data_IF_037590408603
#
_entry.id   IF_037590408603
#
_cell.length_a   1.000
_cell.length_b   1.000
_cell.length_c   1.000
_cell.angle_alpha   90.00
_cell.angle_beta   90.00
_cell.angle_gamma   90.00
#
_symmetry.space_group_name_H-M   'P 1'
#
loop_
_entity.id
_entity.type
_entity.pdbx_description
1 polymer ?
#
# COMPACT_ATOMS: atom_id res chain seq x y z
N UNK A 1 3.76 22.32 12.51
CA UNK A 1 3.38 22.60 13.73
C UNK A 1 2.26 23.56 13.95
N UNK A 2 2.00 24.65 12.63
CA UNK A 2 0.63 25.56 13.14
C UNK A 2 -0.53 24.94 12.68
N UNK A 3 -0.68 24.28 11.53
CA UNK A 3 -1.56 23.53 11.31
C UNK A 3 -2.21 22.73 12.02
N UNK A 4 -1.32 21.55 12.92
CA UNK A 4 -1.50 21.39 13.62
C UNK A 4 -2.01 21.46 14.67
N UNK A 5 -1.41 22.39 15.51
CA UNK A 5 -2.21 23.52 16.55
C UNK A 5 -3.13 24.06 16.61
N UNK A 6 -3.49 24.73 15.59
CA UNK A 6 -4.86 24.87 15.40
C UNK A 6 -5.88 23.88 15.21
N UNK A 7 -5.46 22.46 14.11
CA UNK A 7 -6.99 21.61 14.25
C UNK A 7 -7.26 20.56 15.97
N UNK A 8 -5.94 20.40 16.85
CA UNK A 8 -5.30 19.89 18.10
C UNK A 8 -6.09 21.04 19.25
N UNK A 9 -6.47 22.17 18.94
CA UNK A 9 -6.94 22.95 19.71
C UNK A 9 -8.38 22.67 19.96
N UNK A 10 -8.55 22.71 21.69
CA UNK A 10 -9.84 21.87 22.28
C UNK A 10 -10.26 20.85 22.24
N UNK A 11 -9.31 19.55 21.47
CA UNK A 11 -9.70 18.22 21.66
C UNK A 11 -9.19 17.60 22.78
N UNK A 12 -8.60 17.93 23.40
CA UNK A 12 -7.73 17.14 24.57
C UNK A 12 -6.47 16.72 24.44
N UNK A 13 -6.39 16.42 22.32
CA UNK A 13 -5.14 15.40 22.12
C UNK A 13 -3.77 16.76 22.07
N UNK A 14 -2.87 15.67 22.73
CA UNK A 14 -1.60 16.43 23.14
C UNK A 14 -0.76 16.50 21.85
N UNK A 15 -0.04 17.82 20.53
CA UNK A 15 0.85 18.00 19.76
C UNK A 15 2.39 17.32 20.67
N UNK A 16 2.59 16.49 20.42
CA UNK A 16 4.17 16.14 20.04
C UNK A 16 4.84 16.83 18.99
N UNK A 17 5.58 17.43 19.04
CA UNK A 17 6.69 18.78 17.94
C UNK A 17 7.64 17.65 17.68
N UNK A 18 7.95 16.98 17.18
CA UNK A 18 8.90 15.96 16.67
C UNK A 18 10.26 16.38 16.09
N UNK A 19 11.22 16.33 16.80
CA UNK A 19 12.23 16.94 16.00
C UNK A 19 12.63 18.43 16.93
N UNK A 20 11.94 19.12 18.42
CA UNK A 20 12.52 20.17 18.55
C UNK A 20 13.35 19.73 20.07
N UNK A 21 14.40 20.31 20.49
CA UNK A 21 14.78 19.99 21.43
C UNK A 21 13.16 19.66 22.73
N UNK A 22 14.39 18.76 23.59
CA UNK A 22 12.88 18.06 24.63
C UNK A 22 11.76 17.59 24.21
N UNK A 23 11.73 17.26 22.91
CA UNK A 23 10.24 16.43 22.79
C UNK A 23 10.94 14.87 22.23
N UNK A 24 10.50 13.92 22.94
CA UNK A 24 11.39 12.54 22.80
C UNK A 24 10.36 11.74 21.46
N UNK A 25 11.44 11.48 20.62
CA UNK A 25 11.03 10.58 20.08
C UNK A 25 9.96 9.40 19.82
N UNK A 26 9.06 8.54 19.46
CA UNK A 26 8.32 7.49 19.36
C UNK A 26 8.42 6.61 20.06
N UNK A 27 9.47 6.12 20.09
CA UNK A 27 10.11 4.88 21.02
C UNK A 27 10.28 5.75 22.27
N UNK A 28 10.80 6.41 22.61
CA UNK A 28 11.44 7.04 24.09
C UNK A 28 10.12 7.46 24.63
N UNK A 29 9.16 7.99 23.76
CA UNK A 29 7.99 8.21 24.65
C UNK A 29 7.18 6.43 24.96
N UNK A 30 7.07 5.65 24.01
CA UNK A 30 6.86 4.28 24.19
C UNK A 30 7.69 3.91 25.92
N UNK A 31 8.77 4.30 25.91
CA UNK A 31 9.36 3.30 26.50
C UNK A 31 9.17 4.04 27.89
N UNK A 32 9.31 5.64 28.20
CA UNK A 32 8.35 6.14 29.29
C UNK A 32 6.96 5.45 30.06
N UNK A 33 6.26 5.52 28.89
CA UNK A 33 4.44 5.36 28.98
C UNK A 33 4.43 4.13 29.31
N UNK A 34 4.93 3.14 28.67
CA UNK A 34 4.41 1.55 29.07
C UNK A 34 5.28 1.01 30.18
N UNK A 35 6.48 1.32 30.36
CA UNK A 35 7.53 0.25 31.76
C UNK A 35 7.53 -1.12 31.08
N UNK A 36 7.55 -1.70 31.79
CA UNK A 36 8.78 -3.09 31.74
C UNK A 36 7.10 -3.92 31.79
N UNK A 37 7.27 -4.83 30.72
CA UNK A 37 5.83 -5.80 30.12
C UNK A 37 5.20 -5.24 29.54
N UNK A 38 5.18 -3.55 28.91
CA UNK A 38 4.29 -3.09 28.16
C UNK A 38 3.97 -4.01 26.86
N UNK A 39 3.04 -3.41 26.05
CA UNK A 39 2.81 -3.90 24.87
C UNK A 39 2.34 -3.07 23.90
N UNK A 40 2.46 -2.74 22.62
CA UNK A 40 2.09 -2.04 21.13
C UNK A 40 1.69 -2.38 20.07
N UNK A 41 0.43 -2.68 20.03
CA UNK A 41 -0.21 -3.09 19.04
C UNK A 41 -0.35 -1.84 17.68
N UNK A 42 -0.36 -2.24 16.67
CA UNK A 42 -0.30 -1.68 15.12
C UNK A 42 -1.06 -2.53 14.02
N UNK A 43 -2.01 -1.93 13.24
CA UNK A 43 -2.56 -2.72 11.96
C UNK A 43 -1.19 -2.91 10.89
N UNK A 44 -0.91 -3.85 10.55
CA UNK A 44 0.00 -4.24 9.52
C UNK A 44 -0.28 -3.96 8.05
N UNK A 45 -1.51 -3.38 7.72
CA UNK A 45 -2.13 -3.16 6.94
C UNK A 45 -1.91 -1.51 6.68
N UNK A 46 -1.52 -1.09 7.41
CA UNK A 46 -1.70 0.38 7.77
C UNK A 46 0.09 0.96 7.90
N UNK A 47 1.13 -0.24 8.03
CA UNK A 47 2.48 0.21 8.29
C UNK A 47 3.03 -0.25 7.21
N UNK A 48 4.07 0.77 6.58
CA UNK A 48 4.74 -0.24 5.80
C UNK A 48 6.37 -0.70 6.15
N UNK A 49 7.13 -1.06 6.35
CA UNK A 49 8.17 -1.80 7.11
C UNK A 49 9.30 -0.87 7.07
N UNK A 50 9.64 0.56 6.65
CA UNK A 50 10.50 1.81 6.73
C UNK A 50 9.72 1.99 7.91
N UNK A 51 8.51 2.48 8.12
CA UNK A 51 7.73 3.32 8.91
C UNK A 51 8.19 2.88 10.49
N UNK A 52 7.28 1.49 10.36
CA UNK A 52 7.99 0.17 11.39
C UNK A 52 9.43 0.58 11.67
N UNK A 53 10.08 0.11 10.65
CA UNK A 53 11.49 0.32 11.51
C UNK A 53 11.90 1.55 12.15
N UNK A 54 11.66 3.14 11.51
CA UNK A 54 11.62 3.78 11.98
C UNK A 54 10.98 4.04 13.35
N UNK A 55 10.11 3.45 13.48
CA UNK A 55 9.27 4.41 14.76
C UNK A 55 9.42 3.15 15.93
N UNK A 56 10.36 1.75 15.54
CA UNK A 56 10.82 0.62 16.75
C UNK A 56 12.02 0.37 16.66
N UNK A 57 12.56 1.39 15.74
CA UNK A 57 14.13 0.94 16.27
C UNK A 57 14.74 1.16 17.47
N UNK A 58 14.34 2.36 18.02
CA UNK A 58 15.28 2.38 19.63
C UNK A 58 14.06 1.72 20.34
N UNK A 59 12.81 0.64 20.37
CA UNK A 59 12.55 0.12 21.65
C UNK A 59 13.32 -1.25 22.30
N UNK A 60 13.12 -0.94 23.64
CA UNK A 60 13.83 -2.29 24.17
C UNK A 60 12.98 -3.53 24.06
N UNK A 61 13.72 -4.75 24.44
CA UNK A 61 12.98 -5.91 23.92
C UNK A 61 11.94 -6.33 25.14
N UNK A 62 11.75 -5.22 26.22
CA UNK A 62 11.29 -5.28 27.49
C UNK A 62 9.29 -4.98 27.30
N UNK A 63 9.42 -4.28 26.05
CA UNK A 63 8.41 -3.74 25.00
C UNK A 63 7.96 -4.77 23.77
N UNK A 64 6.98 -5.51 23.74
CA UNK A 64 5.93 -5.89 23.01
C UNK A 64 5.57 -5.62 21.86
N UNK A 65 6.22 -5.51 20.41
CA UNK A 65 5.30 -4.85 19.61
C UNK A 65 4.47 -6.15 18.71
N UNK A 66 3.45 -5.90 18.38
CA UNK A 66 1.92 -6.70 17.89
C UNK A 66 1.38 -6.23 16.82
N UNK A 67 2.03 -7.21 15.63
CA UNK A 67 0.64 -6.84 14.80
C UNK A 67 -0.79 -7.27 14.96
N UNK A 68 -1.76 -6.32 14.69
CA UNK A 68 -3.15 -6.73 14.85
C UNK A 68 -3.77 -7.12 13.47
N UNK A 69 -4.55 -7.84 13.32
CA UNK A 69 -5.17 -8.04 11.90
C UNK A 69 -6.58 -7.40 11.77
N UNK A 70 -6.80 -7.02 12.75
CA UNK A 70 -7.77 -6.05 12.67
C UNK A 70 -7.29 -4.45 13.12
N UNK A 71 -7.97 -3.26 12.50
CA UNK A 71 -7.82 -2.28 12.23
C UNK A 71 -9.10 -1.34 13.50
N UNK A 72 -8.26 -1.16 14.96
CA UNK A 72 -8.96 -0.57 16.23
C UNK A 72 -9.90 -0.25 15.37
N UNK A 73 -9.64 1.17 14.75
CA UNK A 73 -10.45 2.29 13.84
C UNK A 73 -11.58 1.98 13.40
N UNK A 74 -11.98 0.58 12.76
CA UNK A 74 -12.87 0.13 12.46
C UNK A 74 -13.89 -0.50 13.32
N UNK A 75 -13.53 -0.32 14.84
CA UNK A 75 -14.38 -0.50 16.13
C UNK A 75 -14.85 1.27 16.72
N UNK A 76 -14.16 2.22 16.46
CA UNK A 76 -14.11 3.39 16.85
C UNK A 76 -15.07 4.20 15.96
N UNK A 77 -14.45 4.39 14.89
CA UNK A 77 -15.06 5.07 13.71
C UNK A 77 -16.60 4.72 13.20
N UNK A 78 -17.41 4.61 13.69
CA UNK A 78 -18.70 3.88 13.12
C UNK A 78 -18.96 4.39 11.86
N UNK A 79 -19.19 5.56 11.49
CA UNK A 79 -19.20 6.62 9.83
C UNK A 79 -18.10 6.60 9.31
N UNK A 80 -17.11 5.87 9.78
CA UNK A 80 -16.07 5.84 8.78
C UNK A 80 -16.29 5.29 6.91
N UNK A 81 -16.05 6.35 6.30
CA UNK A 81 -16.39 6.24 4.59
C UNK A 81 -15.96 4.81 3.99
N UNK A 82 -16.50 4.42 3.54
CA UNK A 82 -16.01 3.02 2.42
C UNK A 82 -14.90 3.51 1.86
N UNK A 83 -13.99 2.86 1.03
CA UNK A 83 -13.06 2.53 0.33
C UNK A 83 -13.90 3.29 -1.29
N UNK A 84 -12.96 4.17 -1.81
CA UNK A 84 -13.56 4.77 -2.99
C UNK A 84 -13.58 3.97 -4.18
N UNK A 85 -14.79 3.98 -5.12
CA UNK A 85 -15.31 3.10 -6.16
C UNK A 85 -15.73 4.02 -7.23
N UNK A 86 -14.62 4.56 -7.55
CA UNK A 86 -14.63 5.58 -8.78
C UNK A 86 -14.22 4.47 -10.49
N UNK A 87 -14.70 4.95 -11.16
CA UNK A 87 -14.78 4.03 -12.22
C UNK A 87 -13.10 4.23 -13.15
N UNK A 88 -12.34 2.83 -13.29
CA UNK A 88 -11.29 3.51 -14.03
C UNK A 88 -11.73 4.03 -15.56
N UNK A 89 -10.76 4.39 -16.20
CA UNK A 89 -11.04 5.30 -17.54
C UNK A 89 -9.71 4.61 -18.34
N UNK A 90 -9.29 4.41 -19.55
CA UNK A 90 -8.41 4.52 -20.19
C UNK A 90 -7.29 6.15 -20.73
N UNK A 91 -6.35 5.57 -20.56
CA UNK A 91 -5.68 6.88 -20.94
C UNK A 91 -4.97 6.40 -22.10
N UNK A 92 -5.25 7.22 -23.51
CA UNK A 92 -4.62 6.61 -24.96
C UNK A 92 -2.88 6.26 -24.96
N UNK A 93 -2.70 5.58 -25.71
CA UNK A 93 -1.21 4.88 -25.60
C UNK A 93 -0.52 6.38 -26.53
N UNK A 94 -1.59 6.93 -27.59
CA UNK A 94 -1.10 8.59 -28.39
C UNK A 94 0.02 9.52 -27.26
N UNK A 95 -0.65 9.70 -25.65
CA UNK A 95 -0.30 10.33 -25.03
C UNK A 95 0.89 9.18 -23.71
N UNK A 96 0.67 7.97 -23.77
CA UNK A 96 1.40 7.48 -23.14
C UNK A 96 2.09 7.37 -23.72
N UNK A 97 2.77 6.90 -24.92
CA UNK A 97 4.04 6.28 -26.07
C UNK A 97 4.12 4.90 -26.07
N UNK A 98 4.06 4.40 -25.38
CA UNK A 98 3.75 3.01 -24.90
C UNK A 98 2.49 2.29 -24.99
N UNK A 99 2.49 0.70 -25.23
CA UNK A 99 1.33 0.13 -24.64
C UNK A 99 1.72 -0.50 -23.20
N UNK A 100 0.33 -1.19 -22.91
CA UNK A 100 0.27 -1.78 -21.59
C UNK A 100 1.35 -2.78 -21.62
N UNK A 101 1.42 -3.29 -22.25
CA UNK A 101 1.73 -4.59 -22.95
C UNK A 101 3.31 -4.77 -23.39
N UNK A 102 3.45 -3.76 -23.63
CA UNK A 102 5.63 -2.65 -23.87
C UNK A 102 5.85 -2.80 -22.79
N UNK A 103 5.23 -2.09 -22.15
CA UNK A 103 5.72 -1.54 -20.28
C UNK A 103 5.64 -2.81 -19.52
N UNK A 104 4.91 -3.53 -19.69
CA UNK A 104 4.95 -5.00 -18.95
C UNK A 104 6.19 -5.76 -19.25
N UNK A 105 6.52 -5.52 -20.60
CA UNK A 105 7.51 -6.94 -20.73
C UNK A 105 9.26 -5.62 -20.64
N UNK A 106 9.03 -4.48 -20.83
CA UNK A 106 10.04 -3.49 -19.81
C UNK A 106 10.34 -4.02 -18.33
N UNK A 107 8.98 -4.14 -17.53
CA UNK A 107 9.53 -4.62 -16.30
C UNK A 107 9.73 -5.91 -15.99
N UNK A 108 9.30 -7.05 -16.78
CA UNK A 108 10.03 -8.33 -17.26
C UNK A 108 11.21 -8.67 -17.27
N UNK A 109 11.56 -7.92 -18.29
CA UNK A 109 13.37 -7.60 -18.82
C UNK A 109 14.14 -7.02 -17.77
N UNK A 110 13.62 -6.48 -16.73
CA UNK A 110 14.19 -5.45 -15.69
C UNK A 110 14.48 -6.64 -14.42
N UNK A 111 14.11 -7.45 -14.43
CA UNK A 111 13.65 -8.48 -13.23
C UNK A 111 15.06 -8.64 -12.66
N UNK A 112 15.53 -9.29 -11.87
CA UNK A 112 16.66 -10.01 -11.38
C UNK A 112 16.74 -11.24 -12.17
N UNK A 113 17.67 -11.67 -12.41
CA UNK A 113 17.92 -12.82 -12.66
C UNK A 113 18.02 -14.15 -11.82
N UNK A 114 16.78 -15.24 -12.20
CA UNK A 114 16.14 -15.87 -11.53
C UNK A 114 17.65 -16.71 -10.69
N UNK A 115 17.83 -17.37 -9.38
CA UNK A 115 18.84 -18.16 -8.95
C UNK A 115 17.65 -19.69 -8.90
N UNK A 116 18.59 -20.72 -10.24
CA UNK A 116 17.89 -22.24 -10.30
C UNK A 116 16.34 -21.80 -10.77
N UNK A 117 15.35 -22.52 -10.32
CA UNK A 117 14.11 -23.13 -10.78
C UNK A 117 12.96 -21.78 -10.48
N UNK A 118 13.67 -20.97 -9.55
CA UNK A 118 12.82 -19.83 -8.96
C UNK A 118 12.43 -18.98 -9.55
N UNK A 119 10.87 -18.39 -9.13
CA UNK A 119 9.88 -17.74 -10.39
C UNK A 119 10.39 -16.31 -10.15
N UNK A 120 10.53 -15.24 -11.17
CA UNK A 120 11.19 -13.79 -11.11
C UNK A 120 9.45 -13.32 -10.64
N UNK A 121 9.09 -12.57 -9.98
CA UNK A 121 8.20 -11.42 -9.48
C UNK A 121 8.32 -9.93 -9.12
N UNK A 122 7.39 -9.22 -9.45
CA UNK A 122 7.39 -7.99 -8.44
C UNK A 122 5.94 -7.58 -8.68
N UNK A 123 6.32 -7.11 -7.20
CA UNK A 123 4.79 -6.83 -6.95
C UNK A 123 4.83 -4.63 -6.49
N UNK A 124 4.30 -4.38 -7.71
CA UNK A 124 3.82 -3.22 -7.57
C UNK A 124 2.74 -2.49 -6.72
N UNK A 125 3.35 -1.51 -5.97
CA UNK A 125 2.32 -0.92 -4.68
C UNK A 125 2.34 0.44 -4.75
N UNK A 126 3.28 0.98 -5.67
CA UNK A 126 2.48 2.63 -6.40
C UNK A 126 1.86 3.20 -7.26
N UNK A 127 0.92 3.70 -6.74
CA UNK A 127 -0.69 3.88 -7.81
C UNK A 127 -0.13 4.61 -8.82
N UNK A 128 0.86 5.51 -9.11
CA UNK A 128 1.53 6.45 -9.88
C UNK A 128 2.00 5.43 -11.28
N UNK A 129 2.74 4.77 -10.56
CA UNK A 129 3.75 3.17 -11.37
C UNK A 129 2.79 2.47 -11.98
N UNK A 130 1.90 2.06 -10.91
CA UNK A 130 0.73 0.97 -11.70
C UNK A 130 -0.32 1.63 -12.77
N UNK A 131 -0.69 2.97 -12.40
CA UNK A 131 -1.54 3.81 -13.46
C UNK A 131 -0.62 3.79 -14.47
N UNK A 132 0.45 4.34 -14.90
CA UNK A 132 1.17 4.33 -16.08
C UNK A 132 1.56 3.39 -16.67
N UNK A 133 2.14 2.20 -15.51
CA UNK A 133 2.37 0.79 -16.54
C UNK A 133 0.88 0.45 -17.38
N UNK A 134 -0.25 0.35 -16.82
CA UNK A 134 -1.13 -0.25 -17.34
C UNK A 134 -2.13 0.96 -18.52
N UNK A 135 -1.66 2.32 -18.16
CA UNK A 135 -2.48 3.42 -19.12
C UNK A 135 -3.69 3.54 -18.68
N UNK A 136 -3.80 3.49 -16.90
CA UNK A 136 -5.46 3.80 -16.57
C UNK A 136 -5.49 5.02 -15.64
N UNK A 137 -6.06 5.47 -15.65
CA UNK A 137 -6.44 6.31 -14.27
C UNK A 137 -7.78 6.07 -13.84
N UNK A 138 -8.24 7.21 -12.73
CA UNK A 138 -8.81 6.92 -11.61
C UNK A 138 -9.04 7.95 -11.44
N UNK A 139 -10.04 8.67 -9.88
CA UNK A 139 -10.17 9.10 -8.82
C UNK A 139 -10.36 8.76 -7.80
N UNK A 140 -9.67 7.74 -6.96
CA UNK A 140 -9.93 7.46 -5.74
C UNK A 140 -8.84 8.60 -4.95
N UNK A 141 -8.20 9.15 -5.67
CA UNK A 141 -7.29 10.11 -4.56
C UNK A 141 -7.77 11.42 -5.09
N UNK A 142 -7.88 12.57 -4.27
CA UNK A 142 -8.30 14.19 -4.35
C UNK A 142 -7.25 14.36 -5.47
N UNK A 143 -7.18 15.56 -6.19
CA UNK A 143 -6.31 15.94 -7.45
C UNK A 143 -5.57 14.86 -8.01
N UNK A 144 -5.25 13.81 -8.01
CA UNK A 144 -4.66 12.72 -8.41
C UNK A 144 -5.60 12.20 -9.22
N UNK A 145 -5.25 11.55 -10.58
CA UNK A 145 -5.72 10.12 -11.53
C UNK A 145 -5.33 9.20 -11.04
N UNK A 146 -5.21 8.29 -10.22
CA UNK A 146 -5.07 7.54 -9.66
C UNK A 146 -6.16 6.78 -8.86
N UNK A 147 -5.67 5.49 -9.02
CA UNK A 147 -6.53 4.51 -8.24
C UNK A 147 -5.91 3.49 -7.54
N UNK A 148 -6.50 2.91 -6.14
CA UNK A 148 -6.12 2.20 -4.84
C UNK A 148 -6.05 0.40 -5.87
N UNK A 149 -5.18 0.20 -5.93
CA UNK A 149 -4.46 -1.32 -6.74
C UNK A 149 -3.34 -1.68 -5.93
N UNK A 150 -2.94 -2.93 -6.23
CA UNK A 150 -1.61 -3.68 -6.65
C UNK A 150 -1.46 -3.97 -7.81
N UNK A 151 -0.07 -4.68 -8.65
CA UNK A 151 0.32 -5.14 -9.58
C UNK A 151 0.99 -5.64 -9.52
N UNK A 152 0.62 -6.61 -9.55
CA UNK A 152 1.62 -8.53 -9.42
C UNK A 152 2.56 -8.66 -11.17
N UNK A 153 3.44 -8.98 -11.29
CA UNK A 153 3.90 -9.30 -12.45
C UNK A 153 5.20 -10.49 -12.46
N UNK A 154 4.99 -11.03 -13.36
CA UNK A 154 5.24 -12.26 -13.75
C UNK A 154 6.48 -12.50 -14.68
N UNK A 155 7.30 -13.71 -14.99
CA UNK A 155 7.49 -14.01 -15.77
C UNK A 155 6.62 -14.09 -17.37
N UNK A 156 5.51 -14.56 -16.76
CA UNK A 156 4.73 -14.82 -17.96
C UNK A 156 3.04 -14.15 -17.44
N UNK A 157 3.07 -13.51 -16.48
CA UNK A 157 1.48 -13.17 -16.57
C UNK A 157 1.59 -11.96 -15.65
N UNK A 158 0.76 -10.94 -15.63
CA UNK A 158 0.18 -9.74 -14.84
C UNK A 158 -0.94 -9.62 -14.03
N UNK A 159 -1.13 -9.42 -12.90
CA UNK A 159 -2.29 -9.28 -12.39
C UNK A 159 -2.97 -8.24 -11.62
N UNK A 160 -3.43 -7.51 -12.17
CA UNK A 160 -4.39 -6.26 -10.96
C UNK A 160 -5.15 -6.25 -10.25
N UNK A 161 -4.83 -6.50 -8.70
CA UNK A 161 -5.66 -6.37 -7.51
C UNK A 161 -6.44 -5.17 -7.30
N UNK A 162 -7.55 -5.14 -7.77
CA UNK A 162 -8.22 -3.71 -7.72
C UNK A 162 -10.24 -4.25 -7.13
N UNK A 163 -10.59 -2.76 -6.31
CA UNK A 163 -12.11 -3.41 -6.59
C UNK A 163 -12.84 -3.34 -7.97
N UNK A 164 -13.33 -4.43 -8.05
CA UNK A 164 -13.83 -5.27 -9.51
C UNK A 164 -14.44 -4.07 -10.09
N UNK A 165 -15.39 -4.06 -9.12
CA UNK A 165 -16.53 -2.28 -9.45
C UNK A 165 -16.11 -1.28 -10.20
N UNK A 166 -14.81 -0.95 -10.12
CA UNK A 166 -14.22 -0.10 -10.92
C UNK A 166 -13.96 -0.34 -12.28
N UNK A 167 -14.01 -1.86 -12.89
CA UNK A 167 -13.58 -1.81 -14.02
C UNK A 167 -14.93 -2.37 -14.87
N UNK A 168 -15.22 -0.84 -15.99
CA UNK A 168 -15.74 -0.77 -17.05
C UNK A 168 -15.79 -2.23 -17.73
N UNK A 169 -16.39 -2.26 -18.85
CA UNK A 169 -16.38 -3.33 -20.02
C UNK A 169 -15.22 -3.07 -20.73
N UNK A 170 -15.20 -1.83 -21.15
CA UNK A 170 -13.89 -1.21 -21.80
C UNK A 170 -12.50 -1.61 -21.17
N UNK A 171 -12.68 -1.02 -20.03
CA UNK A 171 -11.03 -1.54 -19.39
C UNK A 171 -11.24 -2.89 -19.70
N UNK A 172 -12.40 -3.80 -18.75
CA UNK A 172 -11.86 -5.28 -18.70
C UNK A 172 -11.38 -5.69 -20.05
N UNK A 173 -11.97 -5.10 -21.71
CA UNK A 173 -11.89 -5.77 -22.27
C UNK A 173 -10.49 -5.37 -22.81
N UNK A 174 -9.74 -4.39 -22.25
CA UNK A 174 -8.06 -3.55 -22.85
C UNK A 174 -7.58 -4.51 -21.71
N UNK A 175 -7.61 -4.51 -21.21
CA UNK A 175 -6.66 -5.75 -19.79
C UNK A 175 -6.57 -6.83 -20.20
N UNK A 176 -7.72 -7.47 -20.47
CA UNK A 176 -7.99 -8.66 -21.37
C UNK A 176 -6.54 -8.61 -22.66
N UNK A 177 -6.60 -8.03 -23.30
CA UNK A 177 -6.40 -7.55 -24.70
C UNK A 177 -4.81 -7.33 -24.44
N UNK A 178 -3.97 -6.72 -23.23
CA UNK A 178 -2.81 -6.66 -22.49
C UNK A 178 -2.50 -7.27 -21.87
N UNK A 179 -2.66 -8.61 -21.70
CA UNK A 179 -2.53 -9.90 -20.83
C UNK A 179 -2.41 -9.44 -19.51
N UNK A 180 -3.55 -8.68 -19.22
CA UNK A 180 -3.76 -8.65 -17.92
C UNK A 180 -4.97 -9.13 -17.00
N UNK A 181 -4.94 -9.97 -16.11
CA UNK A 181 -5.62 -10.71 -15.29
C UNK A 181 -6.57 -9.49 -13.87
N UNK A 182 -7.68 -9.29 -13.65
CA UNK A 182 -8.19 -8.47 -12.28
C UNK A 182 -8.68 -9.31 -11.69
N UNK A 183 -7.95 -9.49 -10.36
CA UNK A 183 -8.61 -10.43 -9.14
C UNK A 183 -8.77 -9.10 -7.99
N UNK A 184 -9.66 -9.55 -7.13
CA UNK A 184 -10.32 -8.52 -5.65
C UNK A 184 -9.10 -7.94 -5.30
N UNK A 185 -9.21 -6.57 -5.03
CA UNK A 185 -8.01 -5.84 -4.02
C UNK A 185 -7.43 -6.33 -2.49
N UNK A 186 -8.34 -7.42 -2.23
CA UNK A 186 -8.09 -7.89 -0.95
C UNK A 186 -6.89 -9.16 -1.45
N UNK A 187 -7.41 -9.96 -2.65
CA UNK A 187 -6.44 -10.84 -2.61
C UNK A 187 -4.72 -11.39 -3.21
N UNK A 188 -4.65 -9.87 -2.96
CA UNK A 188 -2.67 -9.43 -2.93
C UNK A 188 -2.34 -10.02 -1.49
N UNK A 189 -2.97 -10.00 -0.35
CA UNK A 189 -2.69 -10.17 0.80
C UNK A 189 -2.34 -12.01 0.83
N UNK A 190 -3.07 -12.52 0.24
CA UNK A 190 -2.76 -14.17 -0.53
C UNK A 190 -1.87 -14.42 -0.62
N UNK A 191 -1.44 -14.11 -1.92
CA UNK A 191 -0.01 -14.30 -2.83
C UNK A 191 0.92 -13.55 -1.88
N UNK A 192 0.82 -12.59 -1.15
CA UNK A 192 2.12 -11.87 -0.38
C UNK A 192 2.58 -12.99 1.13
N UNK A 193 1.49 -13.99 1.26
CA UNK A 193 1.57 -14.85 2.08
C UNK A 193 2.37 -16.26 1.71
N UNK A 194 2.12 -16.26 0.69
CA UNK A 194 2.24 -17.11 -0.13
C UNK A 194 4.00 -17.54 -0.56
N UNK A 195 4.30 -16.26 -0.87
CA UNK A 195 5.75 -15.67 -1.52
C UNK A 195 6.18 -16.03 0.08
N UNK A 196 5.90 -15.36 0.81
CA UNK A 196 6.65 -15.76 2.57
C UNK A 196 6.67 -16.79 2.64
N UNK A 197 5.96 -17.86 2.21
CA UNK A 197 5.97 -19.25 2.99
C UNK A 197 7.21 -20.37 1.86
N UNK A 198 7.60 -19.34 0.73
CA UNK A 198 8.55 -20.23 -0.19
C UNK A 198 7.02 -21.20 -1.10
N UNK A 199 5.77 -20.97 -1.29
CA UNK A 199 5.02 -21.53 -2.21
C UNK A 199 4.65 -21.37 -3.56
N UNK A 200 5.26 -20.08 -3.77
CA UNK A 200 4.97 -19.59 -5.19
C UNK A 200 6.12 -19.60 -6.03
#
# INVERSE_FOLDING_TARGET
FLQAEEQLAGTGIELMREGMPGTPDVAQWLEATLGEGGAVGFCGECMSKELFDSLFAGLSERIAVRASDNDPFDYLWRDRPDMPRTLLSLFPEEYAGLSAHAKLQAVRAALPAASGEEKRLFLMNDLSEIAWTLNLRGGDIDFNPLFLAYLLVTDDAATLFTDRHKITEEVRAYLTREGVAVDDYKAWQYVARELRTGRV
#
